data_IF_634315204948
#
_entry.id   IF_634315204948
#
_cell.length_a   1.000
_cell.length_b   1.000
_cell.length_c   1.000
_cell.angle_alpha   90.00
_cell.angle_beta   90.00
_cell.angle_gamma   90.00
#
_symmetry.space_group_name_H-M   'P 1'
#
loop_
_entity.id
_entity.type
_entity.pdbx_description
1 polymer ?
#
# COMPACT_ATOMS: atom_id res chain seq x y z
N UNK A 1 7.11 -5.38 4.43
CA UNK A 1 8.35 -4.22 4.71
C UNK A 1 9.12 -4.79 5.69
N UNK A 2 10.59 -4.59 5.22
CA UNK A 2 11.82 -5.44 5.40
C UNK A 2 12.41 -4.41 6.87
N UNK A 3 12.19 -4.24 7.88
CA UNK A 3 12.23 -3.24 9.41
C UNK A 3 13.53 -2.86 9.88
N UNK A 4 14.90 -3.90 9.17
CA UNK A 4 15.87 -3.44 9.21
C UNK A 4 16.52 -2.59 8.20
N UNK A 5 16.31 -2.61 6.27
CA UNK A 5 16.43 -1.85 5.32
C UNK A 5 15.43 -1.42 5.00
N UNK A 6 14.26 -0.97 5.87
CA UNK A 6 13.08 -0.31 5.18
C UNK A 6 12.50 -0.72 3.86
N UNK A 7 12.98 -1.76 3.01
CA UNK A 7 12.64 -2.01 1.57
C UNK A 7 11.31 -2.45 2.00
N UNK A 8 10.12 -1.80 0.63
CA UNK A 8 8.85 -2.51 -0.02
C UNK A 8 9.18 -3.97 -0.44
N UNK A 9 8.08 -5.37 0.94
CA UNK A 9 8.43 -6.09 0.03
C UNK A 9 6.45 -6.38 -0.14
N UNK A 10 6.34 -7.17 -1.91
CA UNK A 10 5.42 -7.41 -2.14
C UNK A 10 4.64 -8.66 -1.05
N UNK A 11 3.34 -8.47 -1.13
CA UNK A 11 2.82 -9.14 0.13
C UNK A 11 1.88 -10.63 -0.78
N UNK A 12 1.79 -10.33 -1.65
CA UNK A 12 1.40 -11.03 -3.16
C UNK A 12 1.80 -10.99 -4.55
N UNK A 13 1.89 -11.99 -5.77
CA UNK A 13 1.76 -11.81 -6.63
C UNK A 13 1.33 -11.06 -7.29
N UNK A 14 1.50 -10.75 -8.53
CA UNK A 14 0.83 -9.78 -9.83
C UNK A 14 1.32 -8.84 -10.39
N UNK A 15 0.48 -7.38 -10.83
CA UNK A 15 1.52 -6.38 -11.38
C UNK A 15 1.16 -5.52 -10.64
N UNK A 16 2.77 -4.66 -10.44
CA UNK A 16 3.60 -3.40 -9.86
C UNK A 16 2.60 -2.40 -10.39
N UNK A 17 2.59 -1.24 -9.89
CA UNK A 17 1.70 0.03 -10.40
C UNK A 17 2.51 1.07 -9.57
N UNK A 18 2.95 2.38 -9.97
CA UNK A 18 2.80 3.56 -8.85
C UNK A 18 1.91 4.65 -8.90
N UNK A 19 1.23 5.04 -7.99
CA UNK A 19 0.16 6.02 -8.45
C UNK A 19 0.54 7.07 -7.32
N UNK A 20 -0.13 8.56 -7.59
CA UNK A 20 0.30 9.67 -6.65
C UNK A 20 -0.99 9.61 -5.83
N UNK A 21 -0.62 9.66 -4.32
CA UNK A 21 -1.86 10.09 -3.73
C UNK A 21 -1.92 10.83 -2.49
N UNK A 22 -2.81 11.37 -1.97
CA UNK A 22 -2.72 12.37 -0.53
C UNK A 22 -2.70 11.50 0.56
N UNK A 23 -1.63 11.88 1.01
CA UNK A 23 -1.28 11.15 2.37
C UNK A 23 -2.29 11.06 3.74
N UNK A 24 -2.66 10.65 4.26
CA UNK A 24 -3.26 10.48 5.29
C UNK A 24 -3.25 9.69 6.34
N UNK A 25 -2.03 9.90 7.43
CA UNK A 25 -1.57 10.08 8.42
C UNK A 25 -1.85 9.01 9.63
N UNK A 26 -1.37 8.41 10.05
CA UNK A 26 -2.34 8.10 11.93
C UNK A 26 -1.89 9.02 12.31
N UNK A 27 -2.61 8.86 13.69
CA UNK A 27 -2.53 10.05 14.64
C UNK A 27 -1.04 10.21 15.87
N UNK A 28 -0.72 9.58 15.79
CA UNK A 28 1.09 8.81 16.20
C UNK A 28 2.21 9.37 15.52
N UNK A 29 1.79 9.74 14.00
CA UNK A 29 2.71 10.01 12.95
C UNK A 29 3.25 11.72 13.74
N UNK A 30 4.40 11.95 13.38
CA UNK A 30 4.81 13.66 13.47
C UNK A 30 4.50 14.01 12.52
N UNK A 31 3.43 13.58 11.11
CA UNK A 31 2.93 14.34 10.01
C UNK A 31 1.36 14.65 10.42
N UNK A 32 1.13 14.01 11.38
CA UNK A 32 -0.47 14.38 11.65
C UNK A 32 -1.13 15.52 11.97
N UNK A 33 -0.38 16.51 12.66
CA UNK A 33 -0.91 17.65 12.97
C UNK A 33 -0.97 18.42 11.67
N UNK A 34 0.17 18.04 10.90
CA UNK A 34 0.27 19.56 9.36
C UNK A 34 -0.91 19.18 8.53
N UNK A 35 -0.99 17.66 8.47
CA UNK A 35 -1.94 17.06 7.16
C UNK A 35 -3.67 17.65 8.18
N UNK A 36 -3.67 17.44 9.09
CA UNK A 36 -5.21 17.00 10.17
C UNK A 36 -5.59 18.14 10.63
N UNK A 37 -4.62 19.00 11.20
CA UNK A 37 -4.75 20.68 12.04
C UNK A 37 -4.68 21.22 11.46
N UNK A 38 -3.57 21.65 10.33
CA UNK A 38 -3.02 22.81 9.75
C UNK A 38 -3.33 23.04 8.51
N UNK A 39 -4.05 21.25 7.93
CA UNK A 39 -4.94 21.57 6.72
C UNK A 39 -3.80 21.31 5.37
N UNK A 40 -2.67 20.75 5.91
CA UNK A 40 -2.11 20.72 4.57
C UNK A 40 -2.24 19.69 3.86
N UNK A 41 -1.86 19.36 2.06
CA UNK A 41 -2.33 18.59 1.86
C UNK A 41 -0.81 17.78 1.05
N UNK A 42 -0.06 16.96 1.91
CA UNK A 42 1.07 16.20 0.97
C UNK A 42 0.42 14.70 0.27
N UNK A 43 0.93 15.35 -1.42
CA UNK A 43 1.34 14.32 -2.14
C UNK A 43 2.57 13.17 -2.44
N UNK A 44 2.43 12.01 -2.38
CA UNK A 44 3.50 11.21 -2.33
C UNK A 44 3.29 9.56 -3.52
N UNK A 45 4.21 9.82 -4.07
CA UNK A 45 4.43 8.43 -4.61
C UNK A 45 3.54 6.97 -3.43
N UNK A 46 2.70 5.98 -3.95
CA UNK A 46 2.73 4.81 -3.51
C UNK A 46 2.54 3.64 -4.71
N UNK A 47 2.98 2.54 -4.12
CA UNK A 47 3.61 1.62 -4.48
C UNK A 47 2.23 0.61 -4.55
N UNK A 48 1.84 -0.34 -5.19
CA UNK A 48 0.43 -1.07 -5.18
C UNK A 48 0.88 -2.37 -6.01
N UNK A 49 0.55 -3.51 -5.52
CA UNK A 49 0.27 -4.40 -6.23
C UNK A 49 -1.03 -5.31 -6.68
N UNK A 50 -1.10 -5.58 -7.98
CA UNK A 50 -2.63 -5.00 -8.22
C UNK A 50 -2.48 -7.37 -8.38
N UNK A 51 -3.41 -7.68 -7.31
CA UNK A 51 -3.14 -8.96 -7.34
C UNK A 51 -3.56 -10.02 -8.56
N UNK A 52 -3.07 -11.27 -8.96
CA UNK A 52 -3.62 -12.02 -9.84
C UNK A 52 -4.74 -12.86 -9.60
N UNK A 53 -5.90 -12.77 -10.92
CA UNK A 53 -7.02 -13.01 -10.11
C UNK A 53 -6.87 -14.54 -10.36
N UNK A 54 -6.51 -15.20 -8.89
CA UNK A 54 -6.68 -17.31 -9.09
C UNK A 54 -8.36 -17.56 -9.21
N UNK A 55 -8.23 -17.55 -10.09
CA UNK A 55 -9.92 -18.52 -10.37
C UNK A 55 -9.53 -19.56 -9.73
N UNK A 56 -10.58 -20.24 -9.30
CA UNK A 56 -10.75 -21.31 -8.26
C UNK A 56 -10.55 -22.25 -8.97
N UNK A 57 -9.18 -23.35 -8.83
CA UNK A 57 -9.52 -24.93 -9.77
C UNK A 57 -10.57 -25.62 -8.52
N UNK A 58 -11.94 -26.15 -9.28
CA UNK A 58 -12.64 -27.04 -8.64
C UNK A 58 -12.13 -28.51 -9.47
N UNK A 59 -11.88 -29.26 -8.45
CA UNK A 59 -11.49 -30.62 -8.82
C UNK A 59 -12.30 -31.65 -8.47
N UNK A 60 -13.04 -32.28 -9.35
CA UNK A 60 -13.91 -33.51 -9.04
C UNK A 60 -12.82 -34.49 -7.93
N UNK A 61 -13.30 -34.86 -6.74
CA UNK A 61 -12.49 -36.09 -6.97
C UNK A 61 -13.14 -37.37 -7.02
N UNK A 62 -12.64 -38.17 -7.38
CA UNK A 62 -13.34 -39.65 -7.93
C UNK A 62 -12.99 -40.70 -6.66
#
# INVERSE_FOLDING_TARGET
MNPETWDLVALCNGRFTISTEILSPFPDSPLYSLVHQKGHTISKPFVHVIEDRMEPVYTLKR
#
